data_IF_647355193951
#
_entry.id   IF_647355193951
#
_cell.length_a   1.000
_cell.length_b   1.000
_cell.length_c   1.000
_cell.angle_alpha   90.00
_cell.angle_beta   90.00
_cell.angle_gamma   90.00
#
_symmetry.space_group_name_H-M   'P 1'
#
loop_
_entity.id
_entity.type
_entity.pdbx_description
1 polymer ?
#
# COMPACT_ATOMS: atom_id res chain seq x y z
N UNK A 1 23.60 32.04 14.77
CA UNK A 1 25.05 32.21 13.99
C UNK A 1 26.30 30.78 13.80
N UNK A 2 25.83 30.01 14.82
CA UNK A 2 26.74 28.33 14.31
C UNK A 2 26.24 28.01 13.02
N UNK A 3 24.68 27.76 13.08
CA UNK A 3 24.46 27.46 11.92
C UNK A 3 24.64 27.13 10.38
N UNK A 4 24.94 28.63 10.56
CA UNK A 4 25.49 29.23 9.05
C UNK A 4 27.13 28.42 8.16
N UNK A 5 27.54 28.46 9.36
CA UNK A 5 29.04 28.13 9.49
C UNK A 5 28.85 25.88 8.71
N UNK A 6 28.21 25.59 9.25
CA UNK A 6 27.84 24.06 9.35
C UNK A 6 26.99 23.60 7.75
N UNK A 7 26.22 24.67 7.58
CA UNK A 7 25.40 24.64 6.58
C UNK A 7 26.44 24.61 4.99
N UNK A 8 27.28 25.59 5.22
CA UNK A 8 28.34 25.73 4.18
C UNK A 8 29.36 24.73 3.79
N UNK A 9 30.14 24.26 5.42
CA UNK A 9 30.28 22.94 5.03
C UNK A 9 30.17 21.89 4.56
N UNK A 10 28.49 21.03 4.69
CA UNK A 10 27.40 20.59 4.42
C UNK A 10 27.29 21.07 2.61
N UNK A 11 26.97 22.20 2.15
CA UNK A 11 27.02 22.35 0.84
C UNK A 11 28.44 22.69 -0.06
N UNK A 12 29.21 22.28 0.90
CA UNK A 12 30.65 21.93 -0.03
C UNK A 12 31.22 20.86 -0.18
N UNK A 13 30.93 20.01 0.92
CA UNK A 13 31.57 18.23 1.00
C UNK A 13 30.19 17.92 -0.29
N UNK A 14 28.69 18.49 -0.50
CA UNK A 14 28.23 17.87 -1.34
C UNK A 14 28.12 18.14 -3.06
N UNK A 15 28.76 19.37 -2.73
CA UNK A 15 29.17 19.65 -4.11
C UNK A 15 30.55 18.95 -5.35
N UNK A 16 31.67 18.77 -3.95
CA UNK A 16 32.77 17.96 -4.46
C UNK A 16 32.60 16.79 -4.62
N UNK A 17 31.15 15.83 -3.99
CA UNK A 17 30.37 14.62 -3.88
C UNK A 17 29.60 14.39 -5.62
N UNK A 18 29.71 15.89 -6.51
CA UNK A 18 28.58 15.37 -6.93
C UNK A 18 27.07 15.07 -6.56
N UNK A 19 26.87 15.55 -5.38
CA UNK A 19 25.89 15.15 -4.55
C UNK A 19 24.48 16.81 -5.06
N UNK A 20 23.37 16.54 -5.30
CA UNK A 20 22.77 17.73 -4.91
C UNK A 20 21.82 17.65 -3.76
N UNK A 21 21.60 18.61 -2.94
CA UNK A 21 21.14 19.23 -1.75
C UNK A 21 20.41 20.16 -1.41
N UNK A 22 18.89 19.99 -0.80
CA UNK A 22 18.32 20.87 -1.04
C UNK A 22 17.57 20.92 0.64
N UNK A 23 17.81 22.18 1.03
CA UNK A 23 17.65 22.29 2.18
C UNK A 23 16.03 23.07 2.89
N UNK A 24 15.28 22.08 3.96
CA UNK A 24 14.31 22.90 3.77
C UNK A 24 14.37 23.36 5.03
N UNK A 25 13.55 24.08 5.77
CA UNK A 25 13.29 24.90 7.24
C UNK A 25 12.39 24.34 7.40
N UNK A 26 12.67 23.81 8.80
CA UNK A 26 11.63 22.83 9.39
C UNK A 26 11.00 24.36 10.58
N UNK A 27 9.92 24.55 10.81
CA UNK A 27 9.51 25.69 12.16
C UNK A 27 9.29 25.16 13.39
N UNK A 28 9.40 25.13 14.76
CA UNK A 28 8.94 24.91 15.61
C UNK A 28 7.74 24.56 16.08
N UNK A 29 6.59 24.76 15.25
CA UNK A 29 5.48 24.08 15.22
C UNK A 29 5.46 23.02 14.69
N UNK A 30 6.15 22.42 13.57
CA UNK A 30 6.24 21.46 12.38
C UNK A 30 6.94 20.41 13.39
N UNK A 31 8.06 20.71 13.77
CA UNK A 31 8.60 19.91 14.47
C UNK A 31 7.80 19.38 16.04
N UNK A 32 7.40 19.98 16.84
CA UNK A 32 6.61 19.71 18.13
C UNK A 32 5.41 18.87 17.33
N UNK A 33 5.46 19.09 16.44
CA UNK A 33 3.70 18.12 15.62
C UNK A 33 4.27 16.75 15.05
N UNK A 34 5.22 17.09 14.62
CA UNK A 34 5.63 15.75 14.12
C UNK A 34 6.76 14.72 15.71
N UNK A 35 6.99 15.35 16.55
CA UNK A 35 7.23 14.72 17.93
C UNK A 35 5.90 14.12 18.38
N UNK A 36 4.98 15.33 18.47
CA UNK A 36 3.50 14.42 18.93
C UNK A 36 3.11 13.35 18.55
N UNK A 37 3.20 13.56 16.82
CA UNK A 37 2.75 12.00 16.36
C UNK A 37 3.67 11.12 16.14
N UNK A 38 5.08 11.18 16.73
CA UNK A 38 5.76 10.23 17.00
C UNK A 38 5.15 9.11 18.45
N UNK A 39 5.27 7.76 18.00
CA UNK A 39 4.55 6.87 19.05
C UNK A 39 3.15 6.41 18.51
N UNK A 40 2.65 7.23 17.81
CA UNK A 40 0.89 6.85 17.45
C UNK A 40 1.06 5.46 15.88
N UNK A 41 0.56 4.70 16.65
CA UNK A 41 0.43 3.42 15.71
C UNK A 41 0.04 3.80 14.37
N UNK A 42 0.65 3.17 13.65
CA UNK A 42 0.53 3.68 12.14
C UNK A 42 -0.09 2.08 10.75
N UNK A 43 -0.64 2.55 9.98
CA UNK A 43 -1.13 1.82 9.60
C UNK A 43 -1.52 1.51 8.03
N UNK A 44 -1.64 0.73 7.03
CA UNK A 44 -1.33 1.47 5.65
C UNK A 44 -3.04 0.31 5.34
N UNK A 45 -3.47 1.56 4.35
CA UNK A 45 -4.79 1.27 3.38
C UNK A 45 -4.69 1.06 1.97
N UNK A 46 -4.89 0.14 1.47
CA UNK A 46 -4.57 -0.18 0.20
C UNK A 46 -5.35 -0.78 -0.23
N UNK A 47 -5.97 0.45 -1.50
CA UNK A 47 -6.74 0.12 -2.60
C UNK A 47 -6.72 -0.44 -3.77
N UNK A 48 -7.30 -1.36 -4.45
CA UNK A 48 -6.74 -1.98 -5.60
C UNK A 48 -8.30 -2.29 -6.41
N UNK A 49 -8.20 -1.87 -7.84
CA UNK A 49 -9.34 -1.92 -8.71
C UNK A 49 -8.49 -1.53 -10.09
N UNK A 50 -9.41 -1.98 -10.82
CA UNK A 50 -9.44 -1.74 -12.50
C UNK A 50 -9.04 -0.01 -12.51
N UNK A 51 -9.84 0.93 -12.60
CA UNK A 51 -9.39 2.32 -12.23
C UNK A 51 -10.10 2.68 -10.90
N UNK A 52 -9.28 3.71 -10.57
CA UNK A 52 -9.44 4.15 -8.96
C UNK A 52 -9.98 5.68 -9.52
N UNK A 53 -11.05 5.92 -8.84
CA UNK A 53 -11.82 7.26 -8.58
C UNK A 53 -11.74 7.82 -7.88
N UNK A 54 -11.90 9.09 -8.43
CA UNK A 54 -11.95 10.36 -7.10
C UNK A 54 -12.98 9.76 -5.99
N UNK A 55 -14.66 9.53 -6.48
CA UNK A 55 -15.25 9.14 -5.71
C UNK A 55 -15.03 7.65 -4.21
N UNK A 56 -14.20 7.31 -5.22
CA UNK A 56 -13.61 6.06 -4.17
C UNK A 56 -12.42 6.61 -3.17
N UNK A 57 -11.76 6.69 -3.63
CA UNK A 57 -10.73 7.79 -2.74
C UNK A 57 -11.40 8.61 -1.44
N UNK A 58 -12.33 9.16 -2.00
CA UNK A 58 -12.93 10.21 -0.95
C UNK A 58 -13.91 9.39 0.10
N UNK A 59 -14.12 7.73 -0.39
CA UNK A 59 -15.31 7.23 0.81
C UNK A 59 -14.24 6.65 1.59
N UNK A 60 -13.34 6.29 1.04
CA UNK A 60 -12.22 5.27 2.02
C UNK A 60 -11.36 6.88 3.09
N UNK A 61 -11.41 8.09 2.17
CA UNK A 61 -10.61 8.79 2.86
C UNK A 61 -11.68 9.19 4.19
N UNK A 62 -12.78 9.11 3.85
CA UNK A 62 -14.42 9.40 5.10
C UNK A 62 -14.07 8.67 5.78
N UNK A 63 -13.93 7.24 5.19
CA UNK A 63 -13.76 5.95 6.57
C UNK A 63 -12.39 6.15 7.14
N UNK A 64 -12.02 6.48 7.11
CA UNK A 64 -10.51 6.99 8.18
C UNK A 64 -10.56 8.33 8.92
N UNK A 65 -11.23 9.10 8.81
CA UNK A 65 -11.88 10.00 8.99
C UNK A 65 -12.37 9.71 10.11
N UNK A 66 -13.48 9.15 10.04
CA UNK A 66 -14.50 8.63 11.07
C UNK A 66 -13.51 7.72 12.12
N UNK A 67 -12.71 7.43 12.14
CA UNK A 67 -11.69 6.26 12.80
C UNK A 67 -10.78 7.20 13.52
N UNK A 68 -10.47 8.98 12.97
CA UNK A 68 -9.96 9.99 13.77
C UNK A 68 -8.35 9.48 13.60
N UNK A 69 -8.39 9.04 12.42
CA UNK A 69 -6.85 8.40 11.81
C UNK A 69 -6.45 9.79 10.99
N UNK A 70 -5.15 10.23 10.96
CA UNK A 70 -4.73 11.17 10.32
C UNK A 70 -3.92 10.19 8.86
N UNK A 71 -4.22 11.05 7.66
CA UNK A 71 -3.53 10.21 6.18
C UNK A 71 -2.02 11.09 6.28
N UNK A 72 -1.08 10.17 6.21
CA UNK A 72 0.10 10.94 6.06
C UNK A 72 0.33 11.35 4.55
N UNK A 73 0.32 10.60 3.91
CA UNK A 73 0.44 10.18 2.32
C UNK A 73 -0.63 9.44 1.73
N UNK A 74 -0.58 9.89 0.70
CA UNK A 74 -2.07 9.31 -0.44
C UNK A 74 -0.45 8.63 -2.23
N UNK A 75 -0.25 7.86 -1.84
CA UNK A 75 0.71 7.13 -3.14
C UNK A 75 -0.13 6.30 -4.11
N UNK A 76 0.28 6.73 -5.24
CA UNK A 76 -0.47 5.32 -6.49
C UNK A 76 1.23 4.60 -6.05
N UNK A 77 0.83 3.18 -6.57
CA UNK A 77 1.67 2.54 -6.45
C UNK A 77 1.92 1.85 -8.04
N UNK A 78 0.83 1.75 -8.67
CA UNK A 78 0.89 1.27 -10.07
C UNK A 78 1.45 2.49 -11.06
N UNK A 79 2.53 1.81 -12.06
CA UNK A 79 2.97 3.00 -13.35
C UNK A 79 0.84 3.74 -14.34
N UNK A 80 1.34 4.39 -14.79
CA UNK A 80 0.35 5.12 -15.64
C UNK A 80 0.16 4.40 -16.79
N UNK A 81 -0.79 4.00 -17.71
CA UNK A 81 -1.17 3.67 -18.45
C UNK A 81 -0.33 4.77 -19.84
N UNK A 82 0.05 4.16 -20.77
CA UNK A 82 0.24 5.32 -21.98
C UNK A 82 -0.95 5.71 -22.43
N UNK A 83 -1.02 7.25 -23.04
CA UNK A 83 -1.91 7.89 -23.62
C UNK A 83 -2.32 7.20 -24.82
N UNK A 84 -1.59 6.19 -25.30
CA UNK A 84 -2.07 5.67 -26.21
C UNK A 84 -2.79 4.03 -26.19
N UNK A 85 -2.47 3.38 -25.41
CA UNK A 85 -3.11 2.59 -24.72
C UNK A 85 -4.33 2.50 -24.49
N UNK A 86 -5.06 1.30 -25.98
CA UNK A 86 -6.29 1.30 -26.07
C UNK A 86 -7.09 0.19 -25.38
N UNK A 87 -6.60 -0.77 -24.73
CA UNK A 87 -6.86 -1.99 -24.15
C UNK A 87 -6.71 -1.37 -22.79
N UNK A 88 -8.10 -0.90 -21.99
CA UNK A 88 -7.51 -1.01 -20.72
C UNK A 88 -8.48 -1.57 -19.60
N UNK A 89 -9.07 -2.96 -20.60
CA UNK A 89 -9.25 -4.05 -19.18
C UNK A 89 -8.65 -4.77 -18.55
N UNK A 90 -7.17 -5.35 -19.07
CA UNK A 90 -6.13 -5.61 -18.23
C UNK A 90 -5.69 -4.68 -16.94
N UNK A 91 -5.63 -3.58 -17.35
CA UNK A 91 -4.79 -2.17 -16.24
C UNK A 91 -5.33 -2.30 -14.59
N UNK A 92 -4.98 -2.34 -14.09
CA UNK A 92 -4.83 -2.72 -12.35
C UNK A 92 -3.96 -1.66 -12.44
N UNK A 93 -5.15 -0.69 -11.16
CA UNK A 93 -4.69 0.69 -10.01
C UNK A 93 -4.34 0.59 -8.60
N UNK A 94 -3.42 0.52 -8.29
CA UNK A 94 -3.19 0.34 -6.29
C UNK A 94 -2.79 1.60 -6.05
N UNK A 95 -3.77 2.31 -5.01
CA UNK A 95 -3.01 3.49 -4.28
C UNK A 95 -2.68 2.97 -2.82
N UNK A 96 -2.18 3.17 -2.07
CA UNK A 96 -1.65 3.23 -0.94
C UNK A 96 -2.39 4.69 -0.03
N UNK A 97 -2.57 4.58 0.97
CA UNK A 97 -2.68 5.54 2.31
C UNK A 97 -1.95 5.12 3.45
N UNK A 98 -0.85 6.05 3.67
CA UNK A 98 -0.39 5.66 5.05
C UNK A 98 -1.16 6.70 5.78
N UNK A 99 -1.47 6.22 6.90
CA UNK A 99 -2.35 6.52 8.08
C UNK A 99 -1.75 6.26 9.26
N UNK A 100 -2.54 7.49 10.61
CA UNK A 100 -1.64 7.31 11.85
C UNK A 100 -2.33 7.67 12.82
N UNK A 101 -2.92 6.80 14.05
CA UNK A 101 -2.98 7.46 14.53
C UNK A 101 -3.86 6.22 15.62
N UNK A 102 -5.00 6.23 16.41
CA UNK A 102 -5.44 5.03 17.41
C UNK A 102 -6.73 4.80 17.05
N UNK A 103 -6.86 3.49 16.38
CA UNK A 103 -8.17 3.02 15.87
C UNK A 103 -9.50 3.14 17.14
N UNK A 104 -10.40 3.55 16.58
CA UNK A 104 -11.83 3.51 17.79
C UNK A 104 -12.15 2.06 17.83
N UNK A 105 -12.76 1.85 16.79
CA UNK A 105 -13.00 0.46 16.28
C UNK A 105 -12.51 0.26 15.28
N UNK A 106 -11.71 -1.33 15.26
CA UNK A 106 -11.50 -2.12 14.27
C UNK A 106 -12.61 -2.35 13.79
N UNK A 107 -12.89 -3.19 14.53
CA UNK A 107 -14.28 -4.33 13.50
C UNK A 107 -15.09 -3.06 13.02
N UNK A 108 -15.67 -2.02 13.25
CA UNK A 108 -16.69 -0.86 12.48
C UNK A 108 -15.85 -0.98 11.32
N UNK A 109 -14.37 -0.16 11.55
CA UNK A 109 -13.67 0.25 10.90
C UNK A 109 -13.87 -0.88 9.53
N UNK A 110 -13.38 -2.51 9.47
CA UNK A 110 -13.55 -3.43 8.66
C UNK A 110 -14.53 -3.80 7.94
N UNK A 111 -15.69 -3.22 8.78
CA UNK A 111 -16.95 -3.59 8.17
C UNK A 111 -16.96 -2.30 7.29
N UNK A 112 -17.06 -1.59 7.29
CA UNK A 112 -17.42 -0.22 6.44
C UNK A 112 -16.29 0.29 5.32
N UNK A 113 -15.41 -1.27 5.18
CA UNK A 113 -14.16 -1.04 4.15
C UNK A 113 -14.89 -1.94 3.46
N UNK A 114 -15.34 -3.39 4.23
CA UNK A 114 -15.87 -3.98 2.93
C UNK A 114 -17.32 -3.61 2.24
N UNK A 115 -18.05 -2.98 3.03
CA UNK A 115 -19.19 -2.41 2.74
C UNK A 115 -18.90 -1.41 1.17
N UNK A 116 -17.96 -0.77 1.54
CA UNK A 116 -17.39 0.06 0.02
C UNK A 116 -16.91 -0.63 -0.65
N UNK A 117 -15.87 -1.81 -0.55
CA UNK A 117 -15.27 -2.98 -1.55
C UNK A 117 -16.64 -3.30 -2.25
N UNK A 118 -17.97 -3.91 -1.87
CA UNK A 118 -18.99 -4.36 -2.09
C UNK A 118 -19.84 -3.56 -2.87
N UNK A 119 -19.50 -2.28 -2.49
CA UNK A 119 -20.74 -1.09 -3.56
C UNK A 119 -20.18 -0.53 -4.43
N UNK A 120 -18.61 -0.31 -4.43
CA UNK A 120 -17.91 0.24 -5.33
C UNK A 120 -16.84 -0.55 -6.53
N UNK A 121 -16.80 -2.30 -6.42
CA UNK A 121 -15.95 -2.58 -7.03
C UNK A 121 -14.78 -2.71 -6.64
N UNK A 122 -14.09 -2.43 -5.90
CA UNK A 122 -12.69 -2.48 -5.16
C UNK A 122 -12.36 -3.35 -4.68
N UNK A 123 -11.05 -3.28 -4.13
CA UNK A 123 -10.59 -4.20 -3.15
C UNK A 123 -9.64 -3.39 -2.31
N UNK A 124 -9.89 -3.37 -0.97
CA UNK A 124 -9.38 -2.28 0.08
C UNK A 124 -8.94 -3.52 1.38
N UNK A 125 -7.81 -3.31 1.50
CA UNK A 125 -6.87 -4.15 2.43
C UNK A 125 -6.43 -3.00 3.62
N UNK A 126 -6.58 -3.38 4.76
CA UNK A 126 -6.08 -2.46 5.81
C UNK A 126 -5.07 -3.49 6.30
N UNK A 127 -3.73 -2.97 7.03
CA UNK A 127 -2.94 -3.58 7.84
C UNK A 127 -2.01 -2.24 8.72
N UNK A 128 -1.67 -2.85 9.81
CA UNK A 128 -0.65 -2.36 10.68
C UNK A 128 0.76 -2.35 10.07
N UNK A 129 1.26 -1.05 9.93
CA UNK A 129 2.57 -0.56 9.06
C UNK A 129 3.92 -1.33 10.79
N UNK A 130 4.16 -2.17 11.00
CA UNK A 130 4.81 -2.57 11.94
C UNK A 130 6.43 -3.00 11.08
N UNK A 131 7.39 -3.22 12.41
CA UNK A 131 8.61 -3.78 11.42
C UNK A 131 8.28 -5.56 10.92
N UNK A 132 7.21 -6.43 11.62
CA UNK A 132 6.99 -7.24 10.87
C UNK A 132 6.55 -7.02 9.82
N UNK A 133 5.96 -6.22 9.15
CA UNK A 133 5.51 -5.97 8.02
C UNK A 133 6.16 -6.04 6.65
N UNK A 134 7.85 -5.25 7.40
CA UNK A 134 8.68 -4.81 6.75
C UNK A 134 9.62 -6.10 6.39
N UNK A 135 9.92 -6.70 7.83
CA UNK A 135 10.78 -7.84 7.60
C UNK A 135 10.36 -9.39 7.69
N UNK A 136 9.68 -9.40 6.81
CA UNK A 136 9.03 -11.24 6.46
C UNK A 136 10.10 -12.05 6.72
N UNK A 137 9.70 -13.11 7.37
CA UNK A 137 10.86 -13.63 7.95
C UNK A 137 10.19 -15.61 6.93
N UNK A 138 8.73 -15.62 6.93
CA UNK A 138 8.29 -16.16 6.44
C UNK A 138 7.65 -16.02 4.88
N UNK A 139 7.71 -16.80 3.79
CA UNK A 139 7.04 -16.77 2.58
C UNK A 139 6.61 -18.54 2.33
N UNK A 140 5.29 -18.25 2.25
CA UNK A 140 4.75 -19.23 1.87
C UNK A 140 4.02 -18.92 0.37
N UNK A 141 4.19 -19.99 -0.26
CA UNK A 141 3.57 -20.09 -1.99
C UNK A 141 2.66 -21.61 -1.91
N UNK A 142 1.61 -21.05 -2.67
CA UNK A 142 0.62 -21.65 -2.60
C UNK A 142 1.10 -22.80 -4.24
N UNK A 143 0.87 -24.11 -4.09
CA UNK A 143 1.55 -24.88 -5.26
C UNK A 143 0.95 -24.93 -6.64
N UNK A 144 -0.20 -25.17 -6.65
CA UNK A 144 -1.29 -25.36 -7.82
C UNK A 144 -1.10 -24.12 -8.09
N UNK A 145 -0.84 -23.99 -9.67
CA UNK A 145 -0.73 -23.04 -10.64
C UNK A 145 -0.39 -21.82 -10.26
N UNK A 146 0.78 -21.99 -9.15
CA UNK A 146 1.56 -20.81 -8.84
C UNK A 146 3.05 -21.20 -8.76
N UNK A 147 3.36 -22.36 -7.94
CA UNK A 147 4.96 -23.29 -7.99
C UNK A 147 4.82 -24.33 -9.08
N UNK A 148 3.75 -24.69 -9.68
CA UNK A 148 3.75 -25.37 -10.66
C UNK A 148 2.84 -24.88 -11.73
N UNK A 149 3.27 -25.54 -13.35
CA UNK A 149 2.01 -24.43 -13.94
C UNK A 149 0.68 -25.80 -13.81
N UNK A 150 0.61 -26.86 -13.27
CA UNK A 150 0.14 -27.65 -13.95
C UNK A 150 -1.05 -28.21 -12.30
N UNK A 151 -2.26 -28.47 -12.09
CA UNK A 151 -2.84 -29.31 -11.10
C UNK A 151 -2.62 -30.05 -10.26
N UNK A 152 -2.50 -30.49 -9.03
CA UNK A 152 -1.47 -31.60 -8.55
C UNK A 152 -2.77 -33.08 -8.98
N UNK A 153 -3.84 -32.51 -8.46
CA UNK A 153 -4.99 -33.35 -9.31
C UNK A 153 -4.96 -34.30 -10.14
N UNK A 154 -5.05 -33.00 -10.86
CA UNK A 154 -5.17 -33.65 -12.55
C UNK A 154 -4.17 -34.88 -12.62
N UNK A 155 -2.49 -34.33 -12.39
CA UNK A 155 -1.46 -35.03 -12.49
C UNK A 155 -1.65 -36.62 -11.72
N UNK A 156 -2.29 -36.75 -10.81
CA UNK A 156 -2.54 -37.54 -9.92
C UNK A 156 -3.93 -38.60 -10.57
N UNK A 157 -5.12 -37.99 -10.95
CA UNK A 157 -5.81 -38.44 -11.90
C UNK A 157 -5.17 -39.12 -13.00
N UNK A 158 -4.86 -38.64 -13.90
CA UNK A 158 -4.24 -39.27 -14.99
C UNK A 158 -3.27 -40.28 -14.91
N UNK A 159 -2.38 -40.32 -13.58
CA UNK A 159 -1.23 -41.58 -13.38
C UNK A 159 -2.41 -42.81 -13.17
N UNK A 160 -3.42 -42.19 -12.45
CA UNK A 160 -4.90 -43.15 -11.68
C UNK A 160 -5.62 -43.89 -12.53
N UNK A 161 -5.26 -43.47 -14.00
CA UNK A 161 -6.37 -43.59 -15.16
C UNK A 161 -7.64 -42.99 -15.34
N UNK A 162 -8.37 -42.18 -14.47
CA UNK A 162 -9.46 -41.43 -13.91
C UNK A 162 -9.38 -40.01 -14.31
N UNK A 163 -8.69 -39.83 -15.18
CA UNK A 163 -8.33 -38.11 -15.75
C UNK A 163 -9.54 -37.55 -16.05
N UNK A 164 -9.67 -38.44 -17.46
CA UNK A 164 -11.34 -37.50 -17.98
C UNK A 164 -12.03 -37.49 -16.96
N UNK A 165 -12.76 -38.32 -15.96
CA UNK A 165 -13.98 -38.40 -14.94
C UNK A 165 -13.86 -37.18 -13.81
N UNK A 166 -12.24 -36.62 -13.44
CA UNK A 166 -11.90 -35.73 -12.60
C UNK A 166 -12.14 -33.78 -13.59
N UNK A 167 -11.71 -34.07 -14.81
CA UNK A 167 -11.71 -33.05 -15.23
C UNK A 167 -13.27 -32.71 -15.86
N UNK A 168 -14.02 -33.76 -15.51
CA UNK A 168 -15.99 -33.69 -16.06
C UNK A 168 -16.02 -32.80 -14.41
N UNK A 169 -15.75 -32.88 -13.82
CA UNK A 169 -16.52 -32.77 -12.17
C UNK A 169 -16.14 -30.94 -12.17
#
# INVERSE_FOLDING_TARGET
>A
EHSGHILKDILFRCSELGVQVRFTPVTEERYNNWVVRQGKSRYVVTVLGRMITARQIGLVTKAVSEQQLNIDSIKRLTGRPSLDEKDLDHLRSCVEFSVRGELVDKNLFSTKFLEISAQEGIDISFQKDDMYRRNRRLICFDMDSTLIKTEVIDELADRAGVGEQVRAI
#
